data_IF_603478720137
#
_entry.id   IF_603478720137
#
_cell.length_a   1.000
_cell.length_b   1.000
_cell.length_c   1.000
_cell.angle_alpha   90.00
_cell.angle_beta   90.00
_cell.angle_gamma   90.00
#
_symmetry.space_group_name_H-M   'P 1'
#
loop_
_entity.id
_entity.type
_entity.pdbx_description
1 polymer ?
#
# COMPACT_ATOMS: atom_id res chain seq x y z
N UNK A 1 -35.21 -12.10 48.27
CA UNK A 1 -34.40 -12.49 47.44
C UNK A 1 -34.35 -11.41 46.61
N UNK A 2 -33.85 -10.54 46.18
CA UNK A 2 -33.85 -9.44 45.17
C UNK A 2 -32.23 -8.97 44.88
N UNK A 3 -30.85 -9.16 45.25
CA UNK A 3 -29.36 -8.62 45.00
C UNK A 3 -29.13 -9.78 43.77
N UNK A 4 -29.69 -10.52 43.39
CA UNK A 4 -29.07 -11.49 42.04
C UNK A 4 -28.95 -11.01 40.88
N UNK A 5 -30.11 -9.83 40.66
CA UNK A 5 -30.71 -9.14 39.76
C UNK A 5 -29.71 -8.33 39.12
N UNK A 6 -29.37 -7.78 40.01
CA UNK A 6 -28.10 -6.39 39.74
C UNK A 6 -26.77 -6.95 39.31
N UNK A 7 -26.25 -8.11 39.68
CA UNK A 7 -24.90 -8.07 38.94
C UNK A 7 -24.89 -8.63 37.41
N UNK A 8 -26.46 -8.92 36.60
CA UNK A 8 -26.12 -9.88 35.74
C UNK A 8 -25.90 -8.69 34.39
N UNK A 9 -25.91 -7.13 34.47
CA UNK A 9 -26.21 -6.03 33.90
C UNK A 9 -24.54 -5.80 33.79
N UNK A 10 -23.57 -5.68 34.60
CA UNK A 10 -23.07 -5.05 34.90
C UNK A 10 -21.75 -6.11 33.65
N UNK A 11 -21.54 -7.63 33.37
CA UNK A 11 -20.91 -8.35 32.75
C UNK A 11 -21.54 -8.00 31.16
N UNK A 12 -22.06 -7.57 30.84
CA UNK A 12 -22.17 -7.47 29.53
C UNK A 12 -21.56 -6.36 28.70
N UNK A 13 -20.53 -5.44 29.58
CA UNK A 13 -20.00 -4.45 28.90
C UNK A 13 -18.25 -4.85 28.54
N UNK A 14 -17.94 -5.54 29.27
CA UNK A 14 -16.90 -6.52 28.49
C UNK A 14 -16.42 -7.53 27.62
N UNK A 15 -17.68 -7.51 26.71
CA UNK A 15 -17.94 -8.70 25.52
C UNK A 15 -16.97 -7.85 23.94
N UNK A 16 -15.42 -8.42 24.35
CA UNK A 16 -14.91 -7.66 22.92
C UNK A 16 -15.66 -7.57 21.61
N UNK A 17 -16.03 -6.41 21.12
CA UNK A 17 -16.59 -6.50 20.17
C UNK A 17 -15.56 -6.56 19.00
N UNK A 18 -15.93 -7.58 17.71
CA UNK A 18 -14.89 -7.92 16.54
C UNK A 18 -15.18 -6.72 15.85
N UNK A 19 -13.84 -6.16 15.92
CA UNK A 19 -13.35 -4.92 15.22
C UNK A 19 -13.09 -5.67 13.85
N UNK A 20 -13.99 -5.34 12.67
CA UNK A 20 -14.33 -6.05 11.08
C UNK A 20 -13.15 -5.35 10.94
N UNK A 21 -12.78 -6.68 9.82
CA UNK A 21 -11.11 -6.46 9.31
C UNK A 21 -11.53 -5.56 8.31
N UNK A 22 -10.55 -4.53 7.86
CA UNK A 22 -10.78 -3.84 6.78
C UNK A 22 -9.93 -4.70 5.56
N UNK A 23 -11.25 -4.36 4.55
CA UNK A 23 -11.30 -4.90 3.02
C UNK A 23 -9.93 -5.01 2.72
N UNK A 24 -9.88 -5.97 1.81
CA UNK A 24 -8.38 -6.20 0.97
C UNK A 24 -8.47 -5.45 0.00
N UNK A 25 -7.70 -4.63 0.38
CA UNK A 25 -6.84 -3.64 -0.86
C UNK A 25 -6.26 -3.94 -2.11
N UNK A 26 -6.10 -5.61 -1.98
CA UNK A 26 -5.12 -6.24 -3.53
C UNK A 26 -6.61 -6.56 -4.21
N UNK A 27 -7.75 -6.00 -3.68
CA UNK A 27 -8.81 -6.41 -4.82
C UNK A 27 -8.69 -5.15 -5.89
N UNK A 28 -9.61 -5.63 -7.44
CA UNK A 28 -9.72 -4.55 -8.51
C UNK A 28 -10.79 -3.22 -7.93
N UNK A 29 -9.57 -2.04 -7.73
CA UNK A 29 -10.56 -0.96 -7.34
C UNK A 29 -10.84 0.02 -8.03
N UNK A 30 -12.39 0.45 -8.65
CA UNK A 30 -12.71 1.86 -8.89
C UNK A 30 -11.86 2.84 -9.36
N UNK A 31 -11.32 3.28 -7.87
CA UNK A 31 -10.17 4.57 -8.00
C UNK A 31 -9.21 4.19 -9.33
N UNK A 32 -8.67 3.07 -9.42
CA UNK A 32 -7.41 2.88 -10.09
C UNK A 32 -8.06 3.28 -11.87
N UNK A 33 -8.83 3.45 -12.47
CA UNK A 33 -9.40 3.82 -13.61
C UNK A 33 -9.51 5.31 -14.06
N UNK A 34 -9.50 6.37 -12.37
CA UNK A 34 -9.19 7.43 -12.61
C UNK A 34 -7.49 7.80 -12.56
N UNK A 35 -7.10 6.80 -11.61
CA UNK A 35 -5.68 7.10 -11.35
C UNK A 35 -4.64 6.98 -12.38
N UNK A 36 -5.13 6.10 -13.38
CA UNK A 36 -4.14 5.62 -14.87
C UNK A 36 -3.88 6.34 -15.36
N UNK A 37 -4.64 7.62 -15.80
CA UNK A 37 -4.07 8.64 -16.26
C UNK A 37 -2.86 9.72 -15.51
N UNK A 38 -2.88 9.50 -14.21
CA UNK A 38 -1.31 10.21 -13.66
C UNK A 38 -0.15 9.41 -14.46
N UNK A 39 -0.39 8.11 -14.51
CA UNK A 39 0.89 7.39 -15.32
C UNK A 39 1.47 8.02 -16.46
N UNK A 40 2.68 8.05 -16.47
CA UNK A 40 2.95 9.22 -18.40
C UNK A 40 2.17 8.26 -19.43
N UNK A 41 1.17 9.23 -20.09
CA UNK A 41 0.56 8.68 -21.49
C UNK A 41 0.99 8.30 -22.40
N UNK A 42 1.02 6.69 -22.61
CA UNK A 42 1.22 6.31 -24.16
C UNK A 42 2.45 4.58 -24.25
N UNK A 43 1.89 4.27 -22.42
CA UNK A 43 2.43 2.78 -22.07
C UNK A 43 1.33 2.18 -21.73
N UNK A 44 0.92 1.05 -22.39
CA UNK A 44 0.03 0.09 -21.33
C UNK A 44 1.03 -0.58 -20.08
N UNK A 45 0.48 -0.18 -19.06
CA UNK A 45 1.34 -0.74 -17.97
C UNK A 45 1.82 -1.74 -18.04
N UNK A 46 3.12 -2.45 -18.31
CA UNK A 46 3.28 -3.65 -17.86
C UNK A 46 3.97 -4.15 -16.94
N UNK A 47 3.49 -5.03 -16.22
CA UNK A 47 3.89 -5.26 -14.88
C UNK A 47 5.98 -6.15 -15.84
N UNK A 48 6.44 -5.84 -15.11
CA UNK A 48 8.00 -6.40 -15.81
C UNK A 48 9.32 -6.13 -14.48
N UNK A 49 8.87 -7.70 -13.87
CA UNK A 49 10.10 -7.72 -12.70
C UNK A 49 11.35 -7.86 -13.58
N UNK A 50 11.55 -7.96 -14.19
CA UNK A 50 13.36 -8.27 -15.33
C UNK A 50 13.93 -6.92 -15.04
N UNK A 51 13.06 -5.72 -14.79
CA UNK A 51 13.53 -3.93 -14.51
C UNK A 51 13.78 -3.44 -12.93
N UNK A 52 12.53 -4.09 -12.73
CA UNK A 52 12.51 -3.30 -11.13
C UNK A 52 11.32 -4.22 -10.40
N UNK A 53 12.13 -4.63 -9.41
CA UNK A 53 11.24 -5.46 -8.36
C UNK A 53 11.20 -4.36 -7.11
N UNK A 54 9.97 -4.46 -6.35
CA UNK A 54 9.34 -3.29 -5.33
C UNK A 54 9.03 -4.75 -4.16
N UNK A 55 9.46 -4.39 -3.23
CA UNK A 55 9.31 -5.15 -1.69
C UNK A 55 8.93 -4.12 -0.75
N UNK A 56 7.50 -4.88 -0.50
CA UNK A 56 6.83 -3.93 0.85
C UNK A 56 6.10 -4.70 1.95
N UNK A 57 6.07 -4.88 3.31
CA UNK A 57 5.58 -5.53 4.32
C UNK A 57 3.94 -5.75 3.91
N UNK A 58 3.55 -6.65 4.16
CA UNK A 58 2.09 -7.20 3.94
C UNK A 58 0.71 -6.46 4.84
N UNK A 59 1.55 -6.10 6.14
CA UNK A 59 1.26 -5.53 6.54
C UNK A 59 2.09 -4.00 7.50
N UNK A 60 1.73 -2.48 7.12
CA UNK A 60 2.98 -2.01 8.03
C UNK A 60 2.51 -2.02 9.84
N UNK A 61 3.18 -1.67 10.65
CA UNK A 61 2.98 -1.43 11.94
C UNK A 61 2.88 -0.20 12.40
N UNK A 62 2.43 0.59 11.36
CA UNK A 62 2.01 2.42 11.49
C UNK A 62 2.02 2.79 10.42
N UNK A 63 0.26 2.99 9.74
CA UNK A 63 -0.16 3.41 8.42
C UNK A 63 0.71 4.20 7.55
N UNK A 64 0.89 5.24 8.44
CA UNK A 64 1.41 6.33 8.29
C UNK A 64 2.94 6.35 7.73
N UNK A 65 4.25 5.07 7.97
CA UNK A 65 5.49 5.04 8.07
C UNK A 65 5.38 2.95 7.26
N UNK A 66 5.24 3.15 5.73
CA UNK A 66 5.11 1.84 5.29
C UNK A 66 7.14 2.03 4.56
N UNK A 67 7.71 1.03 5.02
CA UNK A 67 8.99 0.73 4.06
C UNK A 67 8.87 0.23 2.92
N UNK A 68 9.63 1.05 1.88
CA UNK A 68 9.25 0.49 0.33
C UNK A 68 10.42 0.44 0.00
N UNK A 69 11.43 -0.85 -0.43
CA UNK A 69 12.45 -1.14 -1.17
C UNK A 69 12.10 -1.28 -2.60
N UNK A 70 13.49 -0.68 -3.60
CA UNK A 70 13.40 -0.67 -4.56
C UNK A 70 14.52 -1.28 -5.59
N UNK A 71 14.13 -2.30 -6.07
CA UNK A 71 15.82 -3.29 -6.24
C UNK A 71 15.67 -3.27 -8.52
N UNK A 72 17.30 -3.29 -8.66
CA UNK A 72 16.93 -3.44 -9.91
C UNK A 72 17.49 -5.00 -10.22
N UNK A 73 16.92 -5.86 -10.92
CA UNK A 73 17.89 -7.21 -11.58
C UNK A 73 19.44 -6.91 -12.25
N UNK A 74 20.43 -7.58 -12.26
CA UNK A 74 21.45 -7.72 -12.83
C UNK A 74 21.47 -7.91 -14.16
N UNK A 75 21.78 -6.41 -15.02
CA UNK A 75 21.33 -6.36 -16.53
C UNK A 75 19.97 -5.45 -16.93
N UNK A 76 19.65 -5.21 -15.88
CA UNK A 76 18.45 -4.39 -15.98
C UNK A 76 18.81 -3.16 -16.66
N UNK A 77 18.13 -2.49 -17.34
CA UNK A 77 17.88 -1.26 -17.99
C UNK A 77 18.25 -0.17 -17.08
N UNK A 78 18.49 1.18 -17.20
CA UNK A 78 18.40 2.05 -16.62
C UNK A 78 17.35 2.82 -16.70
N UNK A 79 16.75 3.57 -15.08
CA UNK A 79 16.07 3.53 -14.89
C UNK A 79 15.65 5.31 -14.55
N UNK A 80 14.73 6.05 -15.45
CA UNK A 80 15.34 7.51 -15.23
C UNK A 80 14.43 8.27 -14.44
N UNK A 81 13.04 7.49 -14.19
CA UNK A 81 11.76 8.30 -13.38
C UNK A 81 10.96 7.17 -12.86
N UNK A 82 10.69 7.69 -11.80
CA UNK A 82 9.76 6.15 -10.91
C UNK A 82 8.58 7.41 -10.50
N UNK A 83 7.47 7.07 -10.37
CA UNK A 83 6.48 7.52 -9.59
C UNK A 83 5.68 6.76 -8.87
N UNK A 84 5.80 6.66 -7.74
CA UNK A 84 5.10 6.35 -6.64
C UNK A 84 3.82 6.53 -6.33
N UNK A 85 2.93 5.51 -7.15
CA UNK A 85 1.27 5.70 -6.35
C UNK A 85 0.83 4.66 -5.63
N UNK A 86 -0.27 4.98 -4.39
CA UNK A 86 -0.84 4.48 -3.43
C UNK A 86 -2.31 4.39 -4.00
N UNK A 87 -3.02 3.58 -4.25
CA UNK A 87 -4.66 3.77 -4.52
C UNK A 87 -5.23 3.85 -3.38
N UNK A 88 -6.25 4.19 -3.56
CA UNK A 88 -7.26 4.42 -2.40
C UNK A 88 -6.57 5.74 -1.59
N UNK A 89 -5.48 6.01 -1.45
CA UNK A 89 -4.69 7.30 -0.69
C UNK A 89 -5.78 8.71 -1.29
N UNK A 90 -6.08 9.38 -0.28
CA UNK A 90 -6.85 11.05 -0.75
C UNK A 90 -5.38 11.75 -1.47
N UNK A 91 -4.40 11.57 -1.18
CA UNK A 91 -2.93 12.06 -1.57
C UNK A 91 -2.78 11.06 -2.51
N UNK A 92 -2.91 10.17 -4.43
CA UNK A 92 -2.27 9.16 -4.45
C UNK A 92 -0.89 9.33 -4.93
N UNK A 93 -0.36 9.90 -5.15
CA UNK A 93 0.68 10.22 -5.37
C UNK A 93 1.92 10.39 -4.60
N UNK A 94 2.11 9.61 -4.61
CA UNK A 94 3.65 9.37 -3.15
C UNK A 94 4.72 10.03 -3.35
N UNK A 95 5.64 9.48 -4.27
CA UNK A 95 6.61 10.15 -4.88
C UNK A 95 6.63 10.36 -6.45
N UNK A 96 7.32 11.10 -6.48
CA UNK A 96 8.03 11.14 -8.42
C UNK A 96 9.78 11.63 -8.00
N UNK A 97 10.28 10.31 -8.50
CA UNK A 97 11.40 10.70 -8.40
C UNK A 97 12.47 10.54 -9.78
N UNK A 98 13.51 11.77 -10.47
CA UNK A 98 14.24 11.70 -11.10
C UNK A 98 15.53 11.26 -11.00
N UNK A 99 15.62 9.93 -11.53
CA UNK A 99 17.26 9.10 -10.84
C UNK A 99 18.14 9.63 -11.66
N UNK A 100 19.57 10.23 -10.95
CA UNK A 100 20.48 10.39 -11.83
C UNK A 100 21.40 9.50 -12.47
N UNK A 101 23.08 9.35 -13.31
CA UNK A 101 23.14 8.03 -13.24
C UNK A 101 24.13 7.52 -12.32
N UNK A 102 24.57 8.16 -11.48
CA UNK A 102 24.90 7.84 -10.29
C UNK A 102 24.02 7.12 -9.03
N UNK A 103 23.17 7.34 -9.50
CA UNK A 103 21.70 6.51 -8.87
C UNK A 103 21.56 5.16 -8.92
N UNK A 104 22.54 4.55 -10.64
CA UNK A 104 21.90 3.36 -10.94
C UNK A 104 23.41 1.87 -10.95
N UNK A 105 23.19 0.56 -10.99
CA UNK A 105 21.47 0.44 -10.73
C UNK A 105 20.69 0.78 -9.55
N UNK A 106 19.46 0.75 -8.92
CA UNK A 106 19.36 0.43 -8.05
C UNK A 106 19.48 -0.90 -7.20
N UNK A 107 19.62 -0.81 -5.52
CA UNK A 107 20.02 -1.93 -4.97
C UNK A 107 19.56 -3.16 -5.30
#
# INVERSE_FOLDING_TARGET
>A
MPHAFRAALAAIMLCPTPVPAQDNPLTDSSAWDELKSVVPSGTTASENSAVLLLDAPVRASDPAFVPVHLTQPPGAAAIRSLTVVIDENPAPVAAEITLGPAMLPLD
#
